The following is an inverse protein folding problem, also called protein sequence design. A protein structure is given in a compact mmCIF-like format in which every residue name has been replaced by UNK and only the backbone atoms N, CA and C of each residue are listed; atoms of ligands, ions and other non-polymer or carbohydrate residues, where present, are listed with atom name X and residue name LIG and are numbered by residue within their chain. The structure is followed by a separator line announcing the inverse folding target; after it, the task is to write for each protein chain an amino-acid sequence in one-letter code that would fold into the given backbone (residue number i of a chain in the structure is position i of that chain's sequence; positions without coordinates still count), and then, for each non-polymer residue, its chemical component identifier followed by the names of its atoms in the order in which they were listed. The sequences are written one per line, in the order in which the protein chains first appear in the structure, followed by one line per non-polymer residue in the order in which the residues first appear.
data_IF_595889058805
#
_entry.id   IF_595889058805
#
_cell.length_a   1.000
_cell.length_b   1.000
_cell.length_c   1.000
_cell.angle_alpha   90.00
_cell.angle_beta   90.00
_cell.angle_gamma   90.00
#
_symmetry.space_group_name_H-M   'P 1'
#
loop_
_entity.id
_entity.type
_entity.pdbx_description
1 polymer ?
#
# COMPACT_ATOMS: atom_id res chain seq x y z
N UNK A 1 18.35 8.45 -4.85
CA UNK A 1 17.09 8.09 -5.69
C UNK A 1 15.91 8.75 -6.06
N UNK A 2 15.44 8.87 -7.48
CA UNK A 2 14.24 9.36 -7.74
C UNK A 2 12.90 8.74 -7.37
N UNK A 3 12.12 9.03 -6.54
CA UNK A 3 11.02 8.59 -6.06
C UNK A 3 9.48 8.60 -6.86
N UNK A 4 9.13 7.78 -7.68
CA UNK A 4 7.94 8.09 -8.78
C UNK A 4 7.16 7.35 -8.06
N UNK A 5 5.46 7.76 -8.35
CA UNK A 5 5.02 6.59 -8.65
C UNK A 5 4.50 5.60 -9.52
N UNK A 6 3.44 4.51 -9.37
CA UNK A 6 3.99 3.21 -10.15
C UNK A 6 4.91 2.56 -9.60
N UNK A 7 5.86 2.68 -9.43
CA UNK A 7 7.10 1.48 -8.84
C UNK A 7 6.83 1.20 -7.36
N UNK A 8 7.54 0.20 -6.90
CA UNK A 8 7.59 -0.85 -5.89
C UNK A 8 8.86 -0.31 -4.96
N UNK A 9 8.65 -0.01 -3.86
CA UNK A 9 9.70 0.50 -2.73
C UNK A 9 10.03 -0.21 -1.67
N UNK A 10 10.91 -0.40 -1.23
CA UNK A 10 11.00 -1.03 0.44
C UNK A 10 10.99 -0.03 1.32
N UNK A 11 10.43 0.01 2.32
CA UNK A 11 10.14 1.08 3.88
C UNK A 11 10.84 0.70 4.76
N UNK A 12 11.66 1.70 5.27
CA UNK A 12 12.53 1.66 6.26
C UNK A 12 11.90 1.37 7.51
N UNK A 13 13.00 -0.16 8.32
CA UNK A 13 11.96 -0.62 9.71
C UNK A 13 11.60 0.83 11.07
N UNK A 14 12.39 1.93 10.63
CA UNK A 14 12.27 3.16 11.50
C UNK A 14 11.04 3.38 11.50
N UNK A 15 10.12 3.75 10.02
CA UNK A 15 8.82 3.96 9.91
C UNK A 15 8.26 3.30 10.79
N UNK A 16 7.98 1.75 10.49
CA UNK A 16 6.98 0.82 11.87
C UNK A 16 7.38 0.77 12.96
N UNK A 17 8.71 1.42 13.05
CA UNK A 17 9.07 1.33 14.68
C UNK A 17 7.91 2.94 15.46
N UNK A 18 8.22 3.89 15.07
CA UNK A 18 8.14 5.20 14.85
C UNK A 18 6.21 5.34 14.84
N UNK A 19 5.43 4.42 14.41
CA UNK A 19 4.31 4.50 14.68
C UNK A 19 3.79 3.50 15.14
N UNK A 20 4.15 2.06 15.26
CA UNK A 20 4.18 1.34 16.29
C UNK A 20 2.51 0.52 15.80
N UNK A 21 2.39 -0.06 15.04
CA UNK A 21 1.17 -0.58 15.12
C UNK A 21 0.17 -0.11 13.68
N UNK A 22 -0.65 1.02 14.68
CA UNK A 22 -2.00 1.47 13.64
C UNK A 22 -2.70 1.02 12.75
N UNK A 23 -2.51 -1.03 12.11
CA UNK A 23 -3.10 -1.34 11.34
C UNK A 23 -2.35 -1.79 10.59
N UNK A 24 -0.76 -0.93 10.44
CA UNK A 24 -0.13 -1.57 9.58
C UNK A 24 0.34 -2.74 9.46
N UNK A 25 0.77 -3.19 8.59
CA UNK A 25 0.90 -5.02 8.49
C UNK A 25 2.34 -5.37 8.34
N UNK A 26 3.12 -5.97 9.00
CA UNK A 26 4.40 -6.08 9.28
C UNK A 26 5.20 -6.21 8.40
N UNK A 27 6.50 -5.12 8.48
CA UNK A 27 7.50 -5.06 7.27
C UNK A 27 7.95 -6.39 6.54
N UNK A 28 7.76 -6.94 7.47
CA UNK A 28 8.93 -8.62 6.74
C UNK A 28 8.13 -9.23 6.41
N UNK A 29 8.15 -10.17 5.52
CA UNK A 29 8.13 -11.53 4.97
C UNK A 29 8.70 -12.41 4.26
N UNK A 30 9.18 -13.13 5.10
CA UNK A 30 9.40 -15.13 4.40
C UNK A 30 10.88 -14.32 4.73
N UNK A 31 11.31 -13.06 5.82
CA UNK A 31 12.56 -12.83 5.86
C UNK A 31 13.62 -11.60 4.99
N UNK A 32 12.21 -11.00 4.13
CA UNK A 32 12.65 -10.19 3.60
C UNK A 32 11.41 -8.84 3.52
N UNK A 33 11.51 -7.69 3.29
CA UNK A 33 11.27 -6.51 3.75
C UNK A 33 10.18 -6.41 2.75
N UNK A 34 8.50 -6.00 2.93
CA UNK A 34 7.36 -6.14 1.90
C UNK A 34 7.47 -5.20 0.97
N UNK A 35 8.22 -5.10 -0.35
CA UNK A 35 7.08 -4.53 -0.93
C UNK A 35 5.84 -3.66 -1.18
N UNK A 36 5.98 -2.17 -1.60
CA UNK A 36 4.85 -1.47 -1.20
C UNK A 36 4.91 -0.34 -2.76
N UNK A 37 3.62 -0.71 -3.11
CA UNK A 37 3.57 0.36 -4.18
C UNK A 37 3.42 1.85 -3.74
N UNK A 38 4.25 2.74 -4.42
CA UNK A 38 3.64 4.02 -4.72
C UNK A 38 2.76 4.58 -5.59
N UNK A 39 1.39 4.86 -4.61
CA UNK A 39 -0.06 5.04 -5.39
C UNK A 39 -0.07 6.49 -6.16
N UNK A 40 0.36 7.39 -4.92
CA UNK A 40 -0.08 9.07 -4.84
C UNK A 40 1.35 9.70 -4.24
N UNK A 41 1.67 10.19 -4.93
CA UNK A 41 2.54 11.49 -4.07
C UNK A 41 1.73 13.00 -3.62
N UNK A 42 1.55 13.61 -2.99
CA UNK A 42 0.74 14.84 -2.34
C UNK A 42 1.63 15.79 -1.19
N UNK A 43 2.01 16.91 -2.21
CA UNK A 43 3.78 17.61 -1.23
C UNK A 43 4.56 16.06 -0.60
N UNK A 44 4.74 16.49 0.47
CA UNK A 44 6.04 15.66 0.96
C UNK A 44 5.13 14.16 1.63
N UNK A 45 3.85 14.28 1.41
CA UNK A 45 3.34 12.93 1.75
C UNK A 45 3.18 11.98 0.75
N UNK A 46 3.97 10.74 1.07
CA UNK A 46 4.01 9.56 -0.40
C UNK A 46 2.80 8.28 0.35
N UNK A 47 1.73 7.94 -0.49
CA UNK A 47 0.70 6.93 -0.31
C UNK A 47 1.23 5.33 -1.03
N UNK A 48 1.44 4.81 0.10
CA UNK A 48 1.88 3.05 0.03
C UNK A 48 0.83 2.28 0.10
N UNK A 49 0.96 1.03 -1.05
CA UNK A 49 0.15 0.02 -0.61
C UNK A 49 0.88 -0.66 -0.48
N UNK A 50 1.06 -1.86 0.74
CA UNK A 50 1.56 -3.37 0.64
C UNK A 50 1.37 -4.18 -0.41
N UNK A 51 1.87 -5.07 -0.44
CA UNK A 51 1.66 -6.37 -1.60
C UNK A 51 2.00 -7.36 -0.63
N UNK A 52 1.55 -8.58 -0.65
CA UNK A 52 2.05 -9.74 -0.19
C UNK A 52 1.65 -10.77 -1.34
N UNK A 53 2.92 -11.89 -0.71
CA UNK A 53 2.74 -13.59 -1.89
C UNK A 53 1.70 -14.08 -1.32
N UNK A 54 0.89 -13.70 -0.15
CA UNK A 54 -0.18 -15.08 0.38
C UNK A 54 -1.52 -14.84 -0.57
N UNK A 55 -1.40 -15.49 -1.59
CA UNK A 55 -2.30 -15.24 -2.98
C UNK A 55 -3.68 -15.98 -2.15
N UNK A 56 -3.72 -17.58 -1.52
CA UNK A 56 -4.77 -17.59 -1.27
C UNK A 56 -5.55 -17.84 -0.24
N UNK A 57 -4.49 -16.73 0.91
CA UNK A 57 -5.35 -16.13 2.13
C UNK A 57 -6.28 -14.98 1.64
N UNK A 58 -5.81 -14.24 0.70
CA UNK A 58 -6.43 -13.13 0.30
C UNK A 58 -7.34 -13.51 -0.97
N UNK A 59 -7.18 -14.24 -1.72
CA UNK A 59 -8.42 -14.96 -2.71
C UNK A 59 -9.49 -15.31 -2.00
N UNK A 60 -9.36 -15.81 -0.79
CA UNK A 60 -10.21 -16.42 0.22
C UNK A 60 -11.25 -15.49 0.62
N UNK A 61 -10.23 -14.01 1.23
CA UNK A 61 -10.96 -13.11 2.02
C UNK A 61 -11.88 -12.72 0.73
N UNK A 62 -11.49 -12.16 -0.20
CA UNK A 62 -11.87 -11.50 -1.62
C UNK A 62 -13.33 -12.28 -2.02
N UNK A 63 -13.56 -13.40 -1.89
CA UNK A 63 -14.56 -14.34 -2.27
C UNK A 63 -15.60 -14.28 -1.28
N UNK A 64 -14.89 -14.10 0.15
CA UNK A 64 -16.27 -14.29 1.04
C UNK A 64 -16.60 -12.72 0.69
N UNK A 65 -16.03 -11.73 0.51
CA UNK A 65 -16.39 -10.14 0.88
C UNK A 65 -17.41 -10.24 -0.62
N UNK A 66 -17.05 -10.84 -1.59
CA UNK A 66 -17.60 -10.41 -3.16
C UNK A 66 -19.29 -11.28 -2.73
N UNK A 67 -19.12 -12.79 -2.20
CA UNK A 67 -20.52 -13.40 -1.44
C UNK A 67 -21.43 -12.73 -1.38
N UNK A 68 -20.58 -11.73 0.41
CA UNK A 68 -21.74 -10.90 1.62
C UNK A 68 -22.13 -9.25 0.43
N UNK A 69 -21.32 -9.10 -0.02
CA UNK A 69 -21.31 -7.25 -0.69
C UNK A 69 -21.80 -7.42 -1.75
N UNK A 70 -21.45 -8.12 -2.67
CA UNK A 70 -21.33 -8.40 -4.07
C UNK A 70 -20.01 -7.66 -4.74
N UNK A 71 -19.01 -7.12 -3.91
CA UNK A 71 -18.63 -6.76 -4.50
C UNK A 71 -16.79 -6.45 -3.71
N UNK A 72 -15.86 -6.63 -3.54
CA UNK A 72 -14.57 -6.07 -3.10
C UNK A 72 -13.26 -5.34 -3.78
N UNK A 73 -13.22 -4.22 -3.00
CA UNK A 73 -12.55 -3.13 -3.43
C UNK A 73 -10.86 -2.96 -3.06
N UNK A 74 -11.09 -3.31 -1.58
CA UNK A 74 -10.28 -3.57 -0.75
C UNK A 74 -8.71 -4.26 -0.53
N UNK A 75 -9.06 -4.95 -1.59
CA UNK A 75 -7.41 -6.03 -2.22
C UNK A 75 -7.86 -6.70 -3.57
N UNK A 76 -6.95 -6.11 -4.19
CA UNK A 76 -6.65 -6.75 -5.61
C UNK A 76 -5.50 -7.72 -5.64
N UNK A 77 -5.96 -8.79 -6.49
CA UNK A 77 -5.03 -9.92 -6.90
C UNK A 77 -4.87 -9.39 -8.62
N UNK A 78 -3.04 -9.09 -8.63
CA UNK A 78 -2.44 -9.02 -10.16
C UNK A 78 -1.41 -9.50 -10.70
N UNK A 79 -1.34 -9.94 -11.53
CA UNK A 79 0.34 -10.10 -11.63
C UNK A 79 0.76 -8.39 -11.55
N UNK A 80 2.35 -8.76 -11.06
CA UNK A 80 2.96 -8.02 -11.19
C UNK A 80 4.57 -8.35 -11.48
N UNK A 81 5.32 -7.78 -12.67
CA UNK A 81 6.57 -9.06 -12.83
C UNK A 81 6.42 -9.90 -12.92
N UNK A 82 5.26 -10.83 -13.59
CA UNK A 82 5.03 -12.39 -14.05
C UNK A 82 4.72 -13.06 -12.88
N UNK A 83 4.35 -12.22 -12.06
CA UNK A 83 3.40 -13.28 -10.38
C UNK A 83 2.65 -12.35 -9.72
N UNK A 84 1.85 -13.51 -9.31
CA UNK A 84 0.57 -13.07 -8.74
C UNK A 84 0.59 -12.56 -7.46
N UNK A 85 0.44 -11.18 -7.32
CA UNK A 85 0.87 -10.18 -5.44
C UNK A 85 -0.81 -9.65 -5.19
N UNK A 86 -0.68 -9.76 -4.02
CA UNK A 86 -2.27 -9.11 -3.33
C UNK A 86 -1.51 -8.07 -3.03
N UNK A 87 -2.71 -6.97 -3.26
CA UNK A 87 -2.43 -5.65 -3.59
C UNK A 87 -3.21 -5.09 -2.18
N UNK A 88 -2.64 -4.57 -0.55
CA UNK A 88 -3.86 -4.89 -0.07
C UNK A 88 -3.77 -2.95 0.00
N UNK A 89 -4.90 -2.66 -0.39
CA UNK A 89 -5.39 -0.88 -0.34
C UNK A 89 -5.95 -1.05 1.04
N UNK A 90 -6.76 -1.89 1.44
CA UNK A 90 -6.96 -1.33 2.84
C UNK A 90 -5.82 -1.17 3.98
N UNK A 91 -4.78 -1.73 3.57
CA UNK A 91 -3.83 -1.62 4.38
C UNK A 91 -2.71 -0.41 4.26
N UNK A 92 -3.21 0.82 2.83
CA UNK A 92 -2.52 2.04 2.43
C UNK A 92 -2.30 2.59 3.57
N UNK A 93 -0.76 3.45 3.18
CA UNK A 93 -0.33 4.57 4.31
C UNK A 93 0.38 5.37 4.08
N UNK A 94 0.40 6.80 4.45
CA UNK A 94 1.18 7.82 4.27
C UNK A 94 2.46 7.51 4.92
N UNK A 95 3.28 8.24 4.37
CA UNK A 95 4.52 8.30 4.89
C UNK A 95 5.55 9.45 4.30
N UNK A 96 6.96 9.80 4.79
CA UNK A 96 7.54 10.71 4.01
C UNK A 96 9.17 9.76 3.14
N UNK A 97 9.20 10.90 2.33
CA UNK A 97 10.34 10.38 1.79
C UNK A 97 11.81 9.54 2.41
N UNK A 98 12.11 10.43 3.52
CA UNK A 98 12.98 9.81 4.65
C UNK A 98 13.30 8.61 4.91
N UNK A 99 11.65 7.72 5.00
CA UNK A 99 11.37 6.40 5.40
C UNK A 99 11.25 5.55 4.41
N UNK A 100 11.75 6.16 3.20
CA UNK A 100 11.62 5.02 1.91
C UNK A 100 13.43 4.88 1.40
N UNK A 101 13.13 3.44 1.52
CA UNK A 101 14.91 2.78 1.58
C UNK A 101 15.53 2.38 0.09
N UNK A 102 14.62 1.77 -0.88
CA UNK A 102 14.87 1.73 -1.72
C UNK A 102 14.15 1.11 -2.44
N UNK A 103 14.13 1.39 -3.64
CA UNK A 103 13.43 0.94 -5.32
C UNK A 103 13.58 -1.05 -5.18
N UNK A 104 12.01 -1.42 -4.95
CA UNK A 104 11.94 -2.55 -5.42
C UNK A 104 12.73 -3.38 -6.62
N UNK A 105 13.70 -4.14 -6.97
CA UNK A 105 14.20 -4.80 -7.87
C UNK A 105 13.90 -6.16 -8.14
N UNK A 106 14.04 -6.43 -9.53
CA UNK A 106 14.09 -8.27 -9.67
C UNK A 106 15.01 -8.29 -10.50
N UNK A 107 16.07 -8.92 -10.61
CA UNK A 107 17.36 -9.33 -11.20
C UNK A 107 17.75 -7.95 -12.02
N UNK A 108 18.14 -6.65 -10.62
CA UNK A 108 18.70 -5.89 -11.17
C UNK A 108 17.48 -4.71 -11.25
N UNK A 109 16.52 -4.66 -11.77
CA UNK A 109 15.57 -3.61 -12.61
C UNK A 109 15.04 -3.82 -11.82
N UNK A 110 14.07 -2.25 -11.96
CA UNK A 110 13.09 -1.47 -11.02
C UNK A 110 12.07 -2.11 -11.74
N UNK A 111 10.85 -2.52 -10.49
CA UNK A 111 8.95 -3.11 -10.66
C UNK A 111 8.14 -1.92 -11.15
N UNK A 112 7.96 -2.02 -12.24
CA UNK A 112 6.43 -0.86 -12.29
C UNK A 112 5.88 -1.57 -12.89
N UNK A 113 3.88 -1.27 -12.43
CA UNK A 113 3.20 -1.84 -12.52
C UNK A 113 2.67 -1.43 -13.92
N UNK A 114 1.75 -1.87 -14.02
CA UNK A 114 0.98 -1.75 -15.59
C UNK A 114 0.09 -1.14 -15.73
N UNK A 115 -0.01 -0.14 -16.77
CA UNK A 115 -1.33 1.10 -16.73
C UNK A 115 -2.44 1.21 -16.25
N UNK A 116 -2.90 -0.23 -17.19
CA UNK A 116 -4.23 -0.92 -16.47
C UNK A 116 -4.24 -1.36 -14.92
N UNK A 117 -3.37 -2.26 -14.68
CA UNK A 117 -3.40 -2.40 -13.04
C UNK A 117 -3.31 -1.09 -12.04
N UNK A 118 -2.45 -0.15 -12.45
CA UNK A 118 -2.21 1.45 -11.92
C UNK A 118 -3.76 1.35 -11.87
N UNK A 119 -4.01 2.00 -12.82
CA UNK A 119 -5.33 2.51 -13.04
C UNK A 119 -7.01 2.18 -11.95
N UNK A 120 -6.57 0.71 -11.76
CA UNK A 120 -7.62 0.14 -10.93
C UNK A 120 -7.56 0.02 -9.60
N UNK A 121 -5.79 0.10 -9.36
CA UNK A 121 -5.84 0.47 -7.94
C UNK A 121 -5.89 1.82 -7.47
N UNK A 122 -5.75 2.40 -8.52
CA UNK A 122 -6.12 4.31 -8.10
C UNK A 122 -7.22 4.73 -8.05
N UNK A 123 -7.87 4.41 -9.06
CA UNK A 123 -9.66 3.84 -8.66
C UNK A 123 -9.99 3.51 -7.33
N UNK A 124 -9.77 2.35 -6.85
CA UNK A 124 -10.25 1.71 -5.77
C UNK A 124 -9.94 2.09 -4.51
N UNK A 125 -8.42 2.77 -4.33
CA UNK A 125 -8.07 3.46 -3.33
C UNK A 125 -9.08 4.77 -3.17
N UNK A 126 -9.28 5.93 -4.22
CA UNK A 126 -10.62 6.90 -4.18
C UNK A 126 -11.30 6.79 -3.78
N UNK A 127 -12.12 5.39 -3.87
CA UNK A 127 -13.65 5.23 -3.82
C UNK A 127 -13.49 4.81 -2.65
N UNK A 128 -12.78 4.13 -1.50
CA UNK A 128 -12.64 3.85 0.00
C UNK A 128 -11.95 5.06 0.31
N UNK A 129 -11.35 6.37 0.18
CA UNK A 129 -11.42 7.54 0.51
C UNK A 129 -12.37 8.39 0.50
N UNK A 130 -13.38 8.12 -0.61
CA UNK A 130 -14.80 8.45 -1.00
C UNK A 130 -15.51 8.35 0.04
N UNK A 131 -15.61 7.01 0.58
CA UNK A 131 -16.48 6.20 1.45
C UNK A 131 -16.21 6.68 2.89
N UNK A 132 -15.01 6.52 3.09
CA UNK A 132 -14.12 7.56 4.64
C UNK A 132 -14.72 8.47 4.71
N UNK A 133 -14.92 9.45 3.56
CA UNK A 133 -15.41 10.71 4.00
C UNK A 133 -16.68 10.87 4.17
N UNK A 134 -17.63 9.76 3.84
CA UNK A 134 -19.37 9.84 4.08
C UNK A 134 -19.13 8.81 5.20
N UNK A 135 -18.57 7.89 6.18
CA UNK A 135 -18.41 7.84 7.45
C UNK A 135 -17.99 6.61 7.39
N UNK A 136 -17.98 5.78 6.37
CA UNK A 136 -17.79 4.46 6.23
C UNK A 136 -16.20 4.36 5.78
N UNK A 137 -15.50 3.86 7.01
CA UNK A 137 -14.54 3.79 7.10
C UNK A 137 -14.02 2.24 7.07
N UNK A 138 -12.83 1.73 5.57
CA UNK A 138 -12.95 0.33 5.22
C UNK A 138 -11.02 0.09 5.27
N UNK A 139 -10.47 1.75 5.69
CA UNK A 139 -8.77 1.36 6.22
C UNK A 139 -8.99 0.43 7.18
N UNK A 140 -7.79 -0.55 6.95
CA UNK A 140 -7.19 -1.06 8.52
C UNK A 140 -6.33 -0.46 9.35
N UNK A 141 -6.09 0.37 8.44
CA UNK A 141 -4.58 1.50 9.30
C UNK A 141 -5.20 2.64 9.60
N UNK A 142 -5.00 3.09 10.60
CA UNK A 142 -5.02 4.60 10.88
C UNK A 142 -4.92 5.58 9.76
N UNK A 143 -4.84 5.77 9.01
CA UNK A 143 -4.32 6.43 8.10
C UNK A 143 -4.75 8.36 8.73
N UNK A 144 -5.14 8.53 9.40
CA UNK A 144 -5.89 9.67 9.90
C UNK A 144 -4.17 10.44 11.13
N UNK A 145 -4.19 9.10 12.06
CA UNK A 145 -3.26 9.32 12.78
C UNK A 145 -1.73 9.41 12.14
N UNK A 146 -1.51 8.39 11.38
CA UNK A 146 -0.40 8.89 10.80
C UNK A 146 -0.01 9.86 9.55
N UNK A 147 -0.71 10.47 9.10
CA UNK A 147 -0.88 11.24 8.12
C UNK A 147 -0.57 12.49 9.15
N UNK A 148 -1.03 12.38 9.81
CA UNK A 148 -1.09 13.81 10.87
C UNK A 148 0.52 13.68 11.59
N UNK A 149 0.92 12.36 12.10
CA UNK A 149 2.32 12.72 12.59
C UNK A 149 3.18 12.65 11.43
N UNK A 150 3.05 12.48 10.08
CA UNK A 150 4.16 12.35 9.02
C UNK A 150 4.02 14.13 8.68
N UNK A 151 2.91 14.61 8.63
CA UNK A 151 2.44 15.75 8.44
C UNK A 151 3.71 17.14 9.72
N UNK A 152 3.07 16.65 10.87
CA UNK A 152 4.86 17.04 11.92
C UNK A 152 5.93 17.01 11.66
N UNK A 153 6.03 15.66 11.18
CA UNK A 153 7.52 15.73 11.22
C UNK A 153 7.96 16.33 9.64
N UNK A 154 7.31 16.41 8.67
CA UNK A 154 7.72 17.07 7.50
C UNK A 154 7.99 18.58 8.12
N UNK A 155 7.76 19.26 8.94
CA UNK A 155 7.10 20.56 9.14
C UNK A 155 9.15 20.71 10.12
N UNK A 156 9.95 19.73 10.34
CA UNK A 156 11.24 19.96 10.91
C UNK A 156 12.43 19.45 10.14
#
# INVERSE_FOLDING_TARGET
MKIETGYLYHIKDEFFNVINNKGLMINHEKGHSRPSYLAIKDDNILWFIPLSTKIEKYRSIIDKKEKKYGICKTILIKKIAGREQAILIQNAFPTLEKYVQSRHTIDGKSIKVSSAVEKEIIDDFNYMLSLKSEGLNLFFTDIDYIKNLMLEESMY
#
